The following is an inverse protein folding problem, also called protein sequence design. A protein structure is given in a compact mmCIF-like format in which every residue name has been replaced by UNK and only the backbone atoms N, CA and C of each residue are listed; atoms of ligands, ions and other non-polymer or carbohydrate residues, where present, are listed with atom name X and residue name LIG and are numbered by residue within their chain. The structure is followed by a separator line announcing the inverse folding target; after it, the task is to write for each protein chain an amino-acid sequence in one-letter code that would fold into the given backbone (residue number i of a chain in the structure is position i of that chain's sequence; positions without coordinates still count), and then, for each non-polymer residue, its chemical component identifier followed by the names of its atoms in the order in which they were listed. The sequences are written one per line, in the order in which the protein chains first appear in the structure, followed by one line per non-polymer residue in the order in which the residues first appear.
data_IF_964439840785
#
_entry.id   IF_964439840785
#
_cell.length_a   1.000
_cell.length_b   1.000
_cell.length_c   1.000
_cell.angle_alpha   90.00
_cell.angle_beta   90.00
_cell.angle_gamma   90.00
#
_symmetry.space_group_name_H-M   'P 1'
#
loop_
_entity.id
_entity.type
_entity.pdbx_description
1 polymer ?
#
# COMPACT_ATOMS: atom_id res chain seq x y z
N UNK A 1 16.78 -20.43 16.77
CA UNK A 1 16.03 -19.27 16.41
C UNK A 1 15.68 -18.45 15.29
N UNK A 2 15.07 -18.84 13.86
CA UNK A 2 15.65 -17.87 12.98
C UNK A 2 14.77 -16.69 12.63
N UNK A 3 14.80 -15.76 11.47
CA UNK A 3 14.50 -14.23 11.67
C UNK A 3 12.62 -14.57 11.34
N UNK A 4 12.31 -15.15 10.65
CA UNK A 4 10.92 -15.63 10.96
C UNK A 4 9.89 -15.98 12.28
N UNK A 5 10.65 -16.57 12.97
CA UNK A 5 10.22 -17.49 14.07
C UNK A 5 10.56 -16.06 14.95
N UNK A 6 11.53 -15.13 15.20
CA UNK A 6 11.43 -13.94 16.21
C UNK A 6 9.87 -13.23 15.96
N UNK A 7 9.64 -12.21 14.39
CA UNK A 7 9.18 -11.99 14.07
C UNK A 7 7.61 -12.35 14.80
N UNK A 8 7.36 -13.67 13.87
CA UNK A 8 5.86 -15.02 14.25
C UNK A 8 5.50 -14.60 15.83
N UNK A 9 6.42 -14.31 16.52
CA UNK A 9 6.65 -14.60 18.31
C UNK A 9 6.50 -13.37 18.38
N UNK A 10 7.21 -12.12 18.01
CA UNK A 10 7.14 -11.02 18.39
C UNK A 10 5.68 -10.22 17.96
N UNK A 11 4.77 -11.07 16.67
CA UNK A 11 3.37 -10.49 16.76
C UNK A 11 2.77 -10.99 17.53
N UNK A 12 2.91 -12.03 18.06
CA UNK A 12 1.91 -12.83 19.38
C UNK A 12 1.92 -12.44 20.60
N UNK A 13 2.78 -10.99 20.95
CA UNK A 13 3.00 -10.42 22.00
C UNK A 13 2.57 -9.23 21.80
N UNK A 14 1.52 -8.45 22.37
CA UNK A 14 0.94 -7.25 22.18
C UNK A 14 1.95 -5.98 22.40
N UNK A 15 3.13 -5.91 23.29
CA UNK A 15 3.99 -5.01 23.53
C UNK A 15 4.73 -5.28 22.37
N UNK A 16 5.53 -6.30 21.53
CA UNK A 16 6.67 -6.56 21.11
C UNK A 16 5.91 -6.58 19.80
N UNK A 17 4.56 -6.50 19.55
CA UNK A 17 3.74 -5.85 18.37
C UNK A 17 3.82 -4.51 17.62
N UNK A 18 3.62 -4.10 18.91
CA UNK A 18 3.56 -2.49 18.65
C UNK A 18 5.02 -1.73 18.51
N UNK A 19 5.82 -2.50 18.83
CA UNK A 19 7.20 -2.17 18.84
C UNK A 19 7.81 -2.63 16.93
N UNK A 20 6.93 -3.47 16.23
CA UNK A 20 7.43 -4.11 14.75
C UNK A 20 6.76 -3.10 14.26
N UNK A 21 5.52 -2.47 14.44
CA UNK A 21 4.95 -1.28 13.96
C UNK A 21 5.47 0.17 14.03
N UNK A 22 6.27 0.51 14.38
CA UNK A 22 6.93 1.89 13.99
C UNK A 22 5.89 2.91 13.35
N UNK A 23 6.12 3.99 13.78
CA UNK A 23 5.78 4.99 13.15
C UNK A 23 5.61 5.27 11.40
N UNK A 24 7.04 5.41 10.93
CA UNK A 24 7.63 5.29 9.67
C UNK A 24 7.09 3.72 9.15
N UNK A 25 7.05 2.57 9.70
CA UNK A 25 6.41 1.51 8.77
C UNK A 25 4.61 1.88 9.09
N UNK A 26 4.13 2.05 9.49
CA UNK A 26 2.25 2.68 9.74
C UNK A 26 2.56 3.76 8.38
N UNK A 27 3.46 4.70 8.74
CA UNK A 27 2.80 5.85 7.63
C UNK A 27 3.29 5.24 6.13
N UNK A 28 4.35 3.97 5.78
CA UNK A 28 4.16 3.44 4.69
C UNK A 28 3.37 2.71 4.37
N UNK A 29 3.04 1.83 5.39
CA UNK A 29 1.70 1.12 5.19
C UNK A 29 -0.17 2.03 5.03
N UNK A 30 -0.10 2.96 5.33
CA UNK A 30 -0.89 4.28 5.37
C UNK A 30 -0.64 4.76 3.55
N UNK A 31 0.49 4.59 3.14
CA UNK A 31 0.62 5.14 1.92
C UNK A 31 0.65 4.61 0.77
N UNK A 32 0.57 3.50 1.48
CA UNK A 32 0.86 2.17 0.36
C UNK A 32 -1.29 1.73 0.39
N UNK A 33 -1.94 2.25 1.14
CA UNK A 33 -3.51 1.99 1.32
C UNK A 33 -4.15 3.35 0.60
N UNK A 34 -4.04 4.44 1.07
CA UNK A 34 -4.70 5.46 0.93
C UNK A 34 -3.71 6.50 0.14
N UNK A 35 -4.38 7.67 -0.67
CA UNK A 35 -3.77 8.94 -1.51
C UNK A 35 -3.63 9.89 0.10
N UNK A 36 -2.92 9.48 0.66
CA UNK A 36 -2.22 10.98 1.44
C UNK A 36 -2.47 11.51 0.63
N UNK A 37 -2.26 12.46 0.25
CA UNK A 37 -1.87 13.65 -0.06
C UNK A 37 -3.35 14.35 0.03
N UNK A 38 -4.53 13.85 -0.25
CA UNK A 38 -5.48 14.24 -0.09
C UNK A 38 -6.41 13.97 1.14
N UNK A 39 -5.56 13.46 2.53
CA UNK A 39 -6.43 13.23 3.43
C UNK A 39 -5.96 14.40 4.74
N UNK A 40 -5.18 14.82 4.29
CA UNK A 40 -4.57 15.74 5.75
C UNK A 40 -4.15 15.21 6.69
N UNK A 41 -3.50 14.04 6.72
CA UNK A 41 -3.21 12.90 8.27
C UNK A 41 -1.85 13.33 7.87
N UNK A 42 -1.32 12.92 9.62
CA UNK A 42 -0.16 13.16 9.75
C UNK A 42 0.15 12.25 11.11
N UNK A 43 1.25 11.67 11.40
CA UNK A 43 1.06 10.90 12.65
C UNK A 43 0.83 11.73 14.69
N UNK A 44 1.12 11.15 15.20
CA UNK A 44 1.43 9.87 15.48
C UNK A 44 0.73 8.43 14.84
N UNK A 45 1.14 7.61 14.52
CA UNK A 45 0.46 6.24 13.65
C UNK A 45 -0.10 5.12 15.06
N UNK A 46 -1.15 5.08 14.85
CA UNK A 46 -1.10 3.75 15.91
C UNK A 46 -1.47 2.32 14.70
N UNK A 47 -1.43 1.19 15.65
CA UNK A 47 -2.10 0.29 14.56
C UNK A 47 -3.10 -0.62 15.60
N UNK A 48 -4.27 -0.48 15.04
CA UNK A 48 -4.98 -1.56 15.72
C UNK A 48 -5.22 -2.77 14.87
N UNK A 49 -5.22 -3.78 15.60
CA UNK A 49 -5.37 -5.53 15.50
C UNK A 49 -6.83 -6.03 16.09
N UNK A 50 -7.66 -5.85 14.90
CA UNK A 50 -9.11 -6.17 15.42
C UNK A 50 -9.04 -7.72 15.17
N UNK A 51 -7.62 -8.43 14.35
CA UNK A 51 -7.97 -9.64 13.61
C UNK A 51 -6.92 -10.01 13.32
N UNK A 52 -5.96 -10.94 14.16
CA UNK A 52 -4.60 -11.17 13.37
C UNK A 52 -4.61 -12.83 13.24
N UNK A 53 -4.36 -13.31 12.44
CA UNK A 53 -4.43 -14.79 11.97
C UNK A 53 -3.15 -15.27 11.37
N UNK A 54 -2.55 -16.39 11.74
CA UNK A 54 -1.23 -16.47 11.57
C UNK A 54 -0.47 -17.78 10.32
N UNK A 55 -0.26 -18.42 9.51
CA UNK A 55 -0.03 -19.30 8.92
C UNK A 55 -1.23 -19.22 7.58
N UNK A 56 -1.81 -18.32 7.09
CA UNK A 56 -2.79 -18.41 6.71
C UNK A 56 -2.59 -18.37 5.33
N UNK A 57 -3.40 -19.72 5.00
CA UNK A 57 -3.21 -20.27 3.62
C UNK A 57 -4.59 -20.54 2.88
N UNK A 58 -4.34 -19.79 1.80
CA UNK A 58 -5.51 -19.69 0.39
C UNK A 58 -5.68 -21.15 -0.14
N UNK A 59 -6.80 -22.18 -0.35
CA UNK A 59 -6.63 -23.20 -1.28
C UNK A 59 -6.77 -22.52 -2.71
N UNK A 60 -6.00 -22.75 -3.89
CA UNK A 60 -6.21 -22.60 -5.18
C UNK A 60 -7.27 -22.77 -5.70
N UNK A 61 -8.08 -22.21 -5.79
CA UNK A 61 -9.78 -22.84 -6.54
C UNK A 61 -9.91 -22.99 -7.81
N UNK A 62 -10.39 -23.96 -8.20
CA UNK A 62 -10.11 -24.22 -10.06
C UNK A 62 -11.73 -23.61 -10.17
N UNK A 63 -11.13 -23.38 -11.04
CA UNK A 63 -12.25 -22.31 -12.59
C UNK A 63 -13.29 -23.88 -13.08
N UNK A 64 -14.40 -24.00 -12.84
CA UNK A 64 -14.96 -24.76 -14.19
C UNK A 64 -15.66 -24.20 -14.89
N UNK A 65 -15.63 -23.44 -16.27
CA UNK A 65 -16.17 -23.81 -17.34
C UNK A 65 -17.09 -24.42 -18.10
N UNK A 66 -18.47 -24.39 -18.58
CA UNK A 66 -19.34 -24.97 -18.91
C UNK A 66 -19.93 -24.50 -20.11
N UNK A 67 -19.64 -24.51 -21.45
CA UNK A 67 -20.71 -24.66 -22.42
C UNK A 67 -21.47 -25.83 -22.96
N UNK A 68 -22.56 -25.05 -23.13
CA UNK A 68 -23.61 -25.97 -23.92
C UNK A 68 -23.84 -26.19 -25.18
N UNK A 69 -23.66 -26.91 -26.06
CA UNK A 69 -23.87 -26.88 -27.36
C UNK A 69 -25.14 -28.23 -28.61
N UNK A 70 -26.14 -27.45 -28.54
CA UNK A 70 -27.10 -28.30 -29.52
C UNK A 70 -26.74 -29.61 -30.10
N UNK A 71 -25.86 -30.92 -30.22
CA UNK A 71 -25.69 -31.58 -31.46
C UNK A 71 -26.41 -32.47 -31.87
N UNK A 72 -26.55 -32.40 -33.64
CA UNK A 72 -27.63 -33.15 -34.19
C UNK A 72 -28.97 -32.84 -34.06
N UNK A 73 -29.55 -32.69 -35.21
CA UNK A 73 -31.07 -32.09 -34.91
C UNK A 73 -31.97 -33.14 -34.19
N UNK A 74 -32.00 -32.32 -32.94
CA UNK A 74 -33.54 -33.37 -32.11
C UNK A 74 -32.69 -33.45 -30.41
N UNK A 75 -33.23 -33.02 -29.65
CA UNK A 75 -33.14 -33.20 -28.09
C UNK A 75 -32.22 -33.13 -27.87
N UNK A 76 -30.58 -33.65 -28.21
CA UNK A 76 -29.43 -34.11 -27.85
C UNK A 76 -28.44 -32.89 -27.37
N UNK A 77 -28.24 -32.87 -26.44
CA UNK A 77 -27.55 -31.27 -26.25
C UNK A 77 -25.84 -32.00 -25.12
N UNK A 78 -25.17 -31.36 -25.96
CA UNK A 78 -23.65 -32.00 -25.67
C UNK A 78 -23.18 -31.01 -24.51
N UNK A 79 -22.66 -31.04 -23.80
CA UNK A 79 -22.04 -29.94 -22.58
C UNK A 79 -20.43 -30.59 -22.05
N UNK A 80 -19.59 -29.31 -22.41
CA UNK A 80 -18.09 -29.17 -22.53
C UNK A 80 -17.76 -28.24 -21.40
N UNK A 81 -17.37 -28.76 -20.30
CA UNK A 81 -16.31 -28.25 -19.41
C UNK A 81 -15.24 -28.07 -20.00
N UNK A 82 -14.78 -27.61 -19.42
CA UNK A 82 -13.04 -26.81 -18.84
C UNK A 82 -12.99 -26.52 -17.77
N UNK A 83 -12.05 -27.48 -17.32
CA UNK A 83 -11.34 -27.24 -15.90
C UNK A 83 -10.01 -26.58 -15.76
N UNK A 84 -9.95 -25.30 -15.40
CA UNK A 84 -8.56 -24.71 -15.25
C UNK A 84 -8.12 -24.56 -13.86
N UNK A 85 -6.67 -24.15 -13.73
CA UNK A 85 -6.68 -23.84 -12.43
C UNK A 85 -6.21 -24.89 -11.48
N UNK A 86 -6.39 -26.60 -12.04
CA UNK A 86 -6.50 -27.68 -11.25
C UNK A 86 -4.57 -27.71 -11.73
N UNK A 87 -3.90 -27.06 -10.70
CA UNK A 87 -2.12 -27.10 -10.72
C UNK A 87 -1.60 -27.47 -9.31
N UNK A 88 -0.66 -28.55 -9.30
CA UNK A 88 0.12 -28.96 -8.12
C UNK A 88 -0.02 -28.41 -6.43
N UNK A 89 -1.29 -27.95 -6.03
CA UNK A 89 -1.75 -28.11 -4.48
C UNK A 89 -0.49 -26.60 -4.05
N UNK A 90 0.38 -26.27 -4.79
CA UNK A 90 0.84 -24.66 -3.90
C UNK A 90 -0.58 -24.11 -3.53
N UNK A 91 -0.90 -23.93 -2.66
CA UNK A 91 -1.78 -23.31 -1.41
C UNK A 91 -0.75 -21.50 -1.51
N UNK A 92 -1.40 -20.52 -1.77
CA UNK A 92 -0.88 -18.90 -1.33
C UNK A 92 -0.82 -19.60 -0.19
N UNK A 93 0.43 -18.96 0.23
CA UNK A 93 0.54 -18.88 1.72
C UNK A 93 1.16 -17.54 2.56
N UNK A 94 0.37 -17.20 2.89
CA UNK A 94 0.87 -15.55 3.79
C UNK A 94 1.44 -16.07 5.24
N UNK A 95 2.49 -15.40 5.99
CA UNK A 95 3.04 -15.57 7.45
C UNK A 95 1.61 -15.11 8.75
N UNK A 96 0.95 -13.62 8.35
CA UNK A 96 0.08 -13.69 8.91
C UNK A 96 -1.17 -12.89 8.13
N UNK A 97 -2.22 -12.52 8.43
CA UNK A 97 -3.43 -11.55 7.99
C UNK A 97 -3.53 -11.03 8.96
N UNK A 98 -3.50 -9.72 9.07
CA UNK A 98 -4.22 -8.23 9.61
C UNK A 98 -5.24 -8.17 9.18
N UNK A 99 -5.95 -7.88 9.62
CA UNK A 99 -7.38 -6.79 9.84
C UNK A 99 -7.54 -6.03 11.07
N UNK A 100 -7.74 -4.57 10.31
CA UNK A 100 -7.65 -3.82 11.61
C UNK A 100 -7.66 -2.27 11.25
N UNK A 101 -7.08 -1.37 11.72
CA UNK A 101 -6.90 -0.09 11.49
C UNK A 101 -5.43 0.30 11.76
N UNK A 102 -5.09 1.46 10.89
CA UNK A 102 -4.60 2.23 11.78
C UNK A 102 -5.00 3.70 12.01
N UNK A 103 -4.72 4.38 13.32
CA UNK A 103 -4.89 5.48 13.61
C UNK A 103 -3.88 6.89 13.29
N UNK A 104 -4.64 7.24 12.62
CA UNK A 104 -3.75 8.92 12.71
C UNK A 104 -4.52 10.18 13.04
N UNK A 105 -3.87 11.36 12.78
CA UNK A 105 -4.53 12.51 13.18
C UNK A 105 -4.25 13.28 12.25
N UNK A 106 -5.76 14.08 12.29
CA UNK A 106 -6.41 14.81 10.70
C UNK A 106 -5.06 16.02 10.98
N UNK A 107 -4.95 16.88 9.83
CA UNK A 107 -4.03 18.49 10.09
C UNK A 107 -5.25 19.09 9.70
N UNK A 108 -5.00 20.48 10.17
CA UNK A 108 -6.53 21.53 9.73
C UNK A 108 -5.37 22.11 8.25
N UNK A 109 -6.70 22.36 7.48
CA UNK A 109 -5.80 22.31 5.95
C UNK A 109 -5.45 23.37 5.87
N UNK A 110 -3.65 23.60 5.74
CA UNK A 110 -3.36 25.23 5.32
C UNK A 110 -4.50 25.96 4.37
N UNK A 111 -4.26 27.04 4.83
CA UNK A 111 -5.05 27.93 4.03
C UNK A 111 -5.52 27.39 2.01
N UNK A 112 -6.62 27.90 1.61
CA UNK A 112 -7.24 27.34 0.51
C UNK A 112 -7.07 28.44 -0.44
N UNK A 113 -6.52 28.78 -1.60
CA UNK A 113 -7.15 29.54 -2.49
C UNK A 113 -8.58 29.68 -3.09
N UNK A 114 -9.04 30.75 -2.89
CA UNK A 114 -10.54 31.03 -2.84
C UNK A 114 -10.90 31.89 -4.11
N UNK A 115 -9.65 32.72 -4.26
CA UNK A 115 -10.26 33.70 -5.64
C UNK A 115 -8.32 33.17 -6.36
N UNK A 116 -8.59 33.59 -7.86
CA UNK A 116 -7.28 33.91 -8.74
C UNK A 116 -8.19 35.12 -9.42
N UNK A 117 -7.76 36.31 -9.43
CA UNK A 117 -7.49 37.61 -10.23
C UNK A 117 -6.57 37.57 -11.27
N UNK A 118 -7.01 38.03 -12.38
CA UNK A 118 -5.63 38.33 -13.62
C UNK A 118 -6.13 39.64 -14.46
N UNK A 119 -5.07 40.64 -13.86
CA UNK A 119 -5.50 41.80 -15.21
C UNK A 119 -4.13 41.66 -16.47
N UNK A 120 -3.91 41.67 -17.08
CA UNK A 120 -3.22 41.65 -18.40
C UNK A 120 -3.79 42.70 -19.44
N UNK A 121 -2.51 43.50 -19.53
CA UNK A 121 -2.16 44.81 -20.23
C UNK A 121 -1.13 44.37 -21.41
N UNK A 122 -1.80 44.74 -22.57
CA UNK A 122 -0.75 44.80 -23.87
C UNK A 122 0.18 45.78 -24.22
N UNK A 123 1.04 45.67 -23.68
CA UNK A 123 2.39 46.42 -23.48
C UNK A 123 3.53 46.45 -25.18
N UNK A 124 3.47 47.68 -25.81
CA UNK A 124 3.92 47.14 -27.19
C UNK A 124 5.73 47.53 -26.43
N UNK A 125 6.25 46.76 -27.13
CA UNK A 125 8.05 46.93 -26.76
C UNK A 125 8.70 46.63 -27.97
N UNK A 126 9.82 47.07 -28.26
CA UNK A 126 10.99 47.32 -29.31
C UNK A 126 10.54 45.90 -30.10
N UNK A 127 10.51 45.13 -29.92
CA UNK A 127 10.66 43.98 -30.11
C UNK A 127 8.95 43.19 -30.60
N UNK A 128 8.22 44.27 -30.16
CA UNK A 128 6.28 43.66 -31.14
C UNK A 128 5.30 43.98 -29.72
N UNK A 129 4.39 43.15 -29.60
CA UNK A 129 3.28 43.33 -28.54
C UNK A 129 2.96 42.09 -27.89
N UNK A 130 3.66 42.82 -26.23
CA UNK A 130 3.81 41.73 -25.31
C UNK A 130 2.71 42.19 -24.24
N UNK A 131 2.19 40.98 -23.71
CA UNK A 131 1.05 40.80 -22.18
C UNK A 131 2.17 41.43 -21.31
N UNK A 132 1.97 41.71 -20.30
CA UNK A 132 2.24 42.39 -19.23
C UNK A 132 1.03 42.19 -18.56
N UNK A 133 1.17 41.40 -17.27
CA UNK A 133 -0.19 41.24 -16.02
C UNK A 133 0.31 40.97 -14.72
N UNK A 134 -0.72 41.31 -13.79
CA UNK A 134 -0.71 41.20 -12.60
C UNK A 134 -1.74 39.78 -11.99
N UNK A 135 -1.26 38.95 -11.26
CA UNK A 135 -1.91 37.66 -11.23
C UNK A 135 -2.43 38.34 -9.26
N UNK A 136 -3.56 38.36 -9.00
CA UNK A 136 -4.02 38.32 -7.59
C UNK A 136 -4.34 37.12 -6.69
N UNK A 137 -3.82 36.11 -6.14
CA UNK A 137 -4.33 34.97 -5.56
C UNK A 137 -4.62 35.50 -3.63
N UNK A 138 -6.22 35.44 -3.63
CA UNK A 138 -6.84 35.18 -2.24
C UNK A 138 -6.71 33.55 -1.37
N UNK A 139 -6.70 33.79 -0.32
CA UNK A 139 -6.33 32.78 0.46
C UNK A 139 -7.76 33.07 1.45
N UNK A 140 -8.17 31.55 1.80
CA UNK A 140 -8.90 31.44 2.65
C UNK A 140 -8.33 31.43 4.02
N UNK A 141 -8.83 32.25 5.44
CA UNK A 141 -8.21 32.04 6.53
C UNK A 141 -8.15 30.10 6.95
N UNK A 142 -6.83 29.98 7.48
CA UNK A 142 -6.37 28.99 7.73
C UNK A 142 -7.50 28.01 8.60
N UNK A 143 -7.64 26.59 8.45
CA UNK A 143 -8.46 26.07 9.61
C UNK A 143 -7.99 25.92 10.74
N UNK A 144 -8.71 26.40 11.93
CA UNK A 144 -8.26 26.48 13.12
C UNK A 144 -8.84 25.47 13.81
N UNK A 145 -9.39 24.74 13.00
CA UNK A 145 -9.88 23.10 13.86
C UNK A 145 -8.87 22.54 14.62
N UNK A 146 -9.36 21.50 15.61
CA UNK A 146 -7.91 21.34 16.56
C UNK A 146 -7.75 19.31 15.86
N UNK A 147 -6.46 18.95 15.82
CA UNK A 147 -6.21 17.72 15.57
C UNK A 147 -7.00 16.97 15.88
N UNK A 148 -8.13 16.29 15.25
CA UNK A 148 -8.66 14.55 15.50
C UNK A 148 -8.33 13.42 15.34
N UNK A 149 -8.36 12.26 16.18
CA UNK A 149 -7.97 10.89 15.28
C UNK A 149 -8.76 10.60 14.20
N UNK A 150 -8.07 9.96 13.17
CA UNK A 150 -8.88 9.30 12.07
C UNK A 150 -8.11 7.87 11.71
N UNK A 151 -9.69 7.10 12.00
CA UNK A 151 -9.17 5.63 12.32
C UNK A 151 -9.28 5.32 10.44
N UNK A 152 -7.94 4.08 10.05
CA UNK A 152 -8.03 4.02 8.55
C UNK A 152 -8.02 2.63 7.99
N UNK A 153 -9.60 2.14 8.06
CA UNK A 153 -8.98 0.56 8.46
C UNK A 153 -8.55 -0.23 7.31
N UNK A 154 -7.42 -0.94 7.63
CA UNK A 154 -7.12 -1.87 6.39
C UNK A 154 -7.15 -3.20 6.59
N UNK A 155 -6.39 -3.86 5.56
CA UNK A 155 -6.33 -5.50 5.51
C UNK A 155 -5.22 -6.07 4.98
N UNK A 156 -4.27 -6.66 5.87
CA UNK A 156 -2.78 -7.08 5.02
C UNK A 156 -2.25 -8.14 5.20
N UNK A 157 -1.71 -8.73 3.78
CA UNK A 157 -1.06 -9.83 4.28
C UNK A 157 0.11 -9.94 4.98
N UNK A 158 0.79 -10.33 5.84
CA UNK A 158 2.08 -9.80 6.20
C UNK A 158 2.76 -10.92 5.52
N UNK A 159 4.42 -10.08 4.88
CA UNK A 159 5.36 -11.66 4.13
C UNK A 159 6.56 -11.20 5.27
N UNK A 160 7.40 -12.31 5.82
CA UNK A 160 8.23 -12.07 6.52
C UNK A 160 9.34 -12.54 5.96
N UNK A 161 10.51 -11.71 5.39
CA UNK A 161 11.46 -12.79 5.17
C UNK A 161 12.58 -12.44 4.93
N UNK A 162 13.77 -12.67 5.42
CA UNK A 162 15.09 -12.48 5.60
C UNK A 162 15.86 -12.27 4.67
N UNK A 163 17.78 -12.21 4.82
CA UNK A 163 18.14 -12.40 3.70
C UNK A 163 18.18 -13.29 2.37
N UNK A 164 18.45 -12.78 1.30
CA UNK A 164 18.73 -13.91 0.63
C UNK A 164 17.32 -13.83 -0.77
N UNK A 165 16.27 -12.86 -0.11
CA UNK A 165 15.21 -12.95 -1.64
C UNK A 165 15.86 -11.80 -2.94
N UNK A 166 15.06 -12.18 -3.79
CA UNK A 166 14.66 -11.48 -5.10
C UNK A 166 13.58 -10.70 -5.21
N UNK A 167 14.50 -8.85 -5.00
CA UNK A 167 13.02 -8.18 -4.95
C UNK A 167 11.90 -8.14 -5.96
N UNK A 168 11.96 -8.85 -7.05
CA UNK A 168 11.37 -9.19 -8.26
C UNK A 168 10.45 -10.42 -7.73
N UNK A 169 11.20 -11.01 -7.54
CA UNK A 169 10.48 -12.63 -6.96
C UNK A 169 8.71 -12.25 -6.16
N UNK A 170 9.86 -11.06 -4.91
CA UNK A 170 9.02 -10.85 -4.13
C UNK A 170 7.69 -10.02 -4.38
N UNK A 171 8.08 -9.05 -5.43
CA UNK A 171 6.86 -8.41 -6.51
C UNK A 171 6.04 -9.60 -6.72
N UNK A 172 6.81 -10.23 -7.84
CA UNK A 172 5.61 -11.12 -7.84
C UNK A 172 4.88 -12.39 -7.22
N UNK A 173 5.09 -12.80 -6.25
CA UNK A 173 4.80 -13.54 -4.96
C UNK A 173 3.94 -12.52 -4.10
N UNK A 174 3.69 -11.35 -4.39
CA UNK A 174 3.23 -9.72 -3.35
C UNK A 174 1.71 -9.90 -4.76
N UNK A 175 1.97 -9.66 -5.81
CA UNK A 175 1.05 -9.83 -6.88
C UNK A 175 0.09 -11.11 -6.81
N UNK A 176 0.45 -11.81 -7.16
CA UNK A 176 -0.11 -13.21 -6.96
C UNK A 176 -1.15 -13.68 -5.39
N UNK A 177 -0.32 -13.32 -4.40
CA UNK A 177 -1.01 -13.42 -2.90
C UNK A 177 -2.27 -12.73 -3.18
N UNK A 178 -2.26 -11.47 -3.31
CA UNK A 178 -3.37 -10.13 -3.66
C UNK A 178 -4.25 -10.71 -4.32
N UNK A 179 -3.91 -11.06 -5.61
CA UNK A 179 -4.89 -11.32 -6.51
C UNK A 179 -5.74 -12.36 -5.95
N UNK A 180 -5.42 -13.82 -5.57
CA UNK A 180 -5.90 -14.67 -4.75
C UNK A 180 -6.47 -13.98 -3.55
N UNK A 181 -5.89 -13.55 -2.66
CA UNK A 181 -6.82 -13.16 -1.12
C UNK A 181 -8.32 -12.49 -1.88
N UNK A 182 -7.79 -11.37 -2.91
CA UNK A 182 -9.45 -10.57 -3.01
C UNK A 182 -10.04 -11.58 -3.81
N UNK A 183 -9.90 -12.48 -4.77
CA UNK A 183 -11.07 -13.59 -5.10
C UNK A 183 -11.44 -14.04 -4.33
N UNK A 184 -10.80 -14.58 -2.93
CA UNK A 184 -11.62 -15.21 -1.69
C UNK A 184 -12.69 -14.29 -0.92
N UNK A 185 -12.65 -12.91 -1.59
CA UNK A 185 -13.37 -11.83 -0.92
C UNK A 185 -12.57 -11.42 0.47
N UNK A 186 -11.47 -11.46 0.37
CA UNK A 186 -10.06 -11.02 1.68
C UNK A 186 -9.84 -9.60 0.95
N UNK A 187 -10.97 -8.46 1.33
CA UNK A 187 -10.45 -7.04 1.52
C UNK A 187 -11.18 -6.42 2.67
N UNK A 188 -10.33 -5.17 2.47
CA UNK A 188 -10.81 -4.06 3.91
C UNK A 188 -12.02 -3.73 3.46
N UNK A 189 -13.46 -3.58 3.74
CA UNK A 189 -14.31 -3.56 3.75
C UNK A 189 -14.08 -1.88 3.13
N UNK A 190 -14.66 -0.83 2.27
CA UNK A 190 -14.81 -0.25 1.34
C UNK A 190 -15.52 0.87 2.01
N UNK A 191 -14.69 1.94 3.07
CA UNK A 191 -15.33 3.04 3.21
C UNK A 191 -15.28 3.95 1.92
N UNK A 192 -16.62 4.77 1.46
CA UNK A 192 -16.43 6.01 0.21
C UNK A 192 -15.84 7.13 0.45
N UNK A 193 -15.92 7.45 2.23
CA UNK A 193 -15.27 9.15 2.65
C UNK A 193 -13.95 8.93 2.68
N UNK A 194 -13.35 7.83 2.28
CA UNK A 194 -11.90 7.76 2.58
C UNK A 194 -10.93 7.39 0.98
N UNK A 195 -10.30 8.44 0.18
CA UNK A 195 -9.66 8.14 -0.81
C UNK A 195 -8.66 6.50 -0.75
N UNK A 196 -9.24 5.76 -1.28
CA UNK A 196 -8.31 4.64 -1.29
C UNK A 196 -7.91 4.46 -2.49
N UNK A 197 -6.56 4.01 -2.28
CA UNK A 197 -5.37 3.29 -3.64
C UNK A 197 -5.96 2.22 -3.64
N UNK A 198 -6.10 2.03 -5.32
CA UNK A 198 -6.40 0.47 -5.35
C UNK A 198 -5.17 -0.17 -5.68
N UNK A 199 -5.37 -1.84 -5.51
CA UNK A 199 -6.24 -2.43 -5.04
C UNK A 199 -6.56 -1.99 -2.61
N UNK A 200 -7.69 -3.41 -2.85
CA UNK A 200 -8.38 -2.81 -1.64
C UNK A 200 -7.13 -3.76 -0.48
N UNK A 201 -6.55 -4.58 -0.60
CA UNK A 201 -5.86 -5.36 0.05
C UNK A 201 -4.49 -4.97 0.00
N UNK A 202 -3.49 -4.64 1.21
CA UNK A 202 -2.13 -4.69 0.98
C UNK A 202 -1.28 -5.88 1.52
N UNK A 203 -0.24 -5.97 0.71
CA UNK A 203 1.13 -6.56 1.42
C UNK A 203 1.78 -5.90 2.15
N UNK A 204 2.29 -6.19 3.34
CA UNK A 204 3.21 -5.61 3.79
C UNK A 204 4.43 -6.52 3.92
N UNK A 205 5.60 -6.25 3.58
CA UNK A 205 6.96 -6.87 3.56
C UNK A 205 7.47 -6.75 5.27
N UNK A 206 7.63 -7.40 5.80
CA UNK A 206 8.68 -7.39 7.24
C UNK A 206 9.88 -8.29 6.73
N UNK A 207 10.84 -7.16 6.87
CA UNK A 207 12.34 -7.39 6.74
C UNK A 207 13.12 -6.85 7.43
N UNK A 208 14.44 -7.35 7.68
CA UNK A 208 15.36 -6.77 8.31
C UNK A 208 16.22 -5.75 7.75
N UNK A 209 16.45 -4.47 8.44
CA UNK A 209 17.14 -3.51 8.08
C UNK A 209 18.35 -3.93 7.08
N UNK A 210 19.48 -4.73 7.44
CA UNK A 210 20.75 -5.18 6.88
C UNK A 210 20.57 -5.40 4.84
N UNK A 211 18.51 -5.91 4.91
CA UNK A 211 18.28 -5.84 3.69
C UNK A 211 18.51 -5.04 2.39
N UNK A 212 19.11 -3.45 3.51
CA UNK A 212 19.04 -2.09 3.03
C UNK A 212 20.49 -1.92 2.21
N UNK A 213 21.66 -2.39 2.70
CA UNK A 213 22.84 -2.39 2.04
C UNK A 213 23.06 -2.99 1.04
N UNK A 214 22.15 -3.74 0.37
CA UNK A 214 22.27 -4.14 -1.26
C UNK A 214 22.22 -2.86 -1.88
N UNK A 215 23.07 -2.27 -3.28
CA UNK A 215 23.18 -1.58 -4.20
C UNK A 215 22.14 -1.58 -5.02
N UNK A 216 21.14 -2.70 -5.07
CA UNK A 216 19.80 -2.62 -5.83
C UNK A 216 18.59 -1.85 -5.14
N UNK A 217 18.86 -1.54 -4.27
CA UNK A 217 17.96 -0.73 -3.74
C UNK A 217 17.83 0.49 -4.15
N UNK A 218 16.74 1.30 -4.81
CA UNK A 218 17.05 2.68 -4.71
C UNK A 218 17.22 3.85 -3.63
N UNK A 219 17.50 5.23 -3.81
CA UNK A 219 17.48 5.83 -3.02
C UNK A 219 19.17 6.24 -2.32
N UNK A 220 19.74 5.23 -2.96
CA UNK A 220 21.05 5.30 -2.05
C UNK A 220 22.29 6.76 -3.06
N UNK A 221 22.86 7.50 -2.35
CA UNK A 221 23.42 8.48 -3.17
C UNK A 221 25.11 7.90 -2.46
N UNK A 222 26.11 8.53 -3.50
CA UNK A 222 27.63 8.33 -3.08
C UNK A 222 27.94 9.33 -2.27
N UNK A 223 28.68 8.71 -1.10
CA UNK A 223 29.59 9.69 -0.36
C UNK A 223 28.46 10.04 1.48
N UNK A 224 27.45 9.06 1.47
CA UNK A 224 26.90 8.69 2.49
C UNK A 224 26.85 7.72 2.80
N UNK A 225 26.97 8.36 4.93
CA UNK A 225 27.59 6.81 5.38
C UNK A 225 26.56 5.78 5.55
N UNK A 226 26.98 4.74 6.05
CA UNK A 226 25.93 3.35 6.07
C UNK A 226 24.75 3.37 6.63
N UNK A 227 24.48 4.05 7.63
CA UNK A 227 23.38 4.35 8.04
C UNK A 227 22.15 5.48 7.58
N UNK A 228 22.87 6.25 7.28
CA UNK A 228 22.04 7.34 6.04
C UNK A 228 21.62 7.01 4.55
N UNK A 229 22.34 5.96 3.97
CA UNK A 229 22.11 5.23 2.76
C UNK A 229 21.23 4.19 3.32
N UNK A 230 20.91 3.43 4.50
CA UNK A 230 19.78 2.33 4.55
C UNK A 230 18.55 3.69 4.79
N UNK A 231 18.72 4.79 5.48
CA UNK A 231 17.44 5.03 6.02
C UNK A 231 17.02 5.95 4.73
N UNK A 232 17.72 6.22 3.64
CA UNK A 232 17.35 7.40 2.02
C UNK A 232 16.70 5.88 1.52
N UNK A 233 17.58 4.40 1.46
CA UNK A 233 17.51 3.51 0.94
C UNK A 233 15.93 3.33 1.04
N UNK A 234 15.15 2.77 2.68
CA UNK A 234 14.43 2.77 3.15
C UNK A 234 13.11 3.86 2.62
N UNK A 235 13.01 5.01 2.82
CA UNK A 235 12.20 5.85 2.45
C UNK A 235 11.66 5.99 0.65
N UNK A 236 12.90 5.90 0.20
CA UNK A 236 12.83 5.86 -1.68
C UNK A 236 12.35 4.34 -1.99
N UNK A 237 12.48 3.38 -1.28
CA UNK A 237 11.88 1.93 -1.49
C UNK A 237 10.44 1.75 -0.95
N UNK A 238 10.21 2.44 -0.14
CA UNK A 238 9.21 2.75 1.01
C UNK A 238 7.84 3.23 -0.30
N UNK A 239 8.18 4.26 -0.44
CA UNK A 239 7.32 4.99 -1.57
C UNK A 239 6.97 4.59 -2.91
N UNK A 240 7.71 3.92 -3.47
CA UNK A 240 7.86 3.42 -4.48
C UNK A 240 6.70 1.63 -4.65
N UNK A 241 7.29 1.05 -3.26
CA UNK A 241 6.67 0.14 -2.86
C UNK A 241 5.40 0.53 -2.80
N UNK A 242 5.23 1.62 -2.11
CA UNK A 242 3.76 2.01 -1.34
C UNK A 242 2.50 2.37 -2.96
N UNK A 243 3.08 2.61 -4.03
CA UNK A 243 2.18 2.85 -5.30
C UNK A 243 1.68 1.78 -5.95
N UNK A 244 2.50 0.42 -5.40
CA UNK A 244 2.17 -1.02 -5.50
C UNK A 244 1.30 -1.37 -4.61
N UNK A 245 0.70 -1.01 -4.01
CA UNK A 245 0.22 -1.44 -2.52
C UNK A 245 0.72 -2.50 -1.55
N UNK A 246 2.26 -2.25 -1.76
CA UNK A 246 3.12 -3.04 -0.71
C UNK A 246 3.30 -2.03 0.20
N UNK A 247 3.33 -2.37 1.68
CA UNK A 247 3.91 -2.10 2.81
C UNK A 247 4.94 -2.03 3.25
N UNK A 248 5.91 -1.39 3.48
CA UNK A 248 7.36 -1.90 3.85
C UNK A 248 7.43 -1.83 5.64
N UNK A 249 7.99 -2.75 6.34
CA UNK A 249 8.12 -2.53 7.74
C UNK A 249 9.31 -3.46 7.96
N UNK A 250 9.97 -2.42 8.92
CA UNK A 250 11.72 -2.83 8.80
C UNK A 250 12.10 -3.02 10.27
N UNK A 251 12.25 -4.05 10.55
CA UNK A 251 12.59 -4.37 11.67
C UNK A 251 14.45 -4.30 12.28
N UNK A 252 14.93 -3.92 13.03
CA UNK A 252 16.01 -4.01 13.60
C UNK A 252 16.77 -5.23 13.50
#
# INVERSE_FOLDING_TARGET
MNYKDKILVSLTDDTSRLQLFNDQSLEQLVAAAYEVDQMNIEGPYQPIFEELQFGFSVPKLGVLDGMWSPVGGGEKVEARFQVSGLGDGSSVWVDALWRGAIVARTVPANSKITAVQNEWTEVETSDGKVQQGAVQVTFAPPDNSAPSPKRLPITAALLIRDEGFSVTDLLSESKHIREQLISEGIQTKRDPDLPRRKPPLLVAWIIPGKVFDDADWPGGTAGMDATALRDARRDTAGKWLAQEGIGLVVTP
#
